data_IF_303592609338
#
_entry.id   IF_303592609338
#
_cell.length_a   1.000
_cell.length_b   1.000
_cell.length_c   1.000
_cell.angle_alpha   90.00
_cell.angle_beta   90.00
_cell.angle_gamma   90.00
#
_symmetry.space_group_name_H-M   'P 1'
#
loop_
_entity.id
_entity.type
_entity.pdbx_description
1 polymer ?
#
# COMPACT_ATOMS: atom_id res chain seq x y z
N UNK A 1 6.07 12.22 23.42
CA UNK A 1 4.82 11.46 22.95
C UNK A 1 4.24 12.32 22.61
N UNK A 2 3.70 13.03 21.80
CA UNK A 2 2.80 14.22 21.71
C UNK A 2 1.47 13.80 22.52
N UNK A 3 0.87 14.81 22.88
CA UNK A 3 -0.22 13.90 24.33
C UNK A 3 -1.52 13.47 23.42
N UNK A 4 -2.12 13.73 22.07
CA UNK A 4 -2.83 13.55 21.14
C UNK A 4 -2.48 12.40 20.01
N UNK A 5 -0.82 12.12 19.65
CA UNK A 5 -0.78 11.08 19.04
C UNK A 5 -0.74 11.72 17.38
N UNK A 6 0.04 10.49 16.78
CA UNK A 6 0.46 11.11 15.40
C UNK A 6 -0.48 12.06 14.28
N UNK A 7 -1.80 11.64 14.37
CA UNK A 7 -2.85 12.37 13.41
C UNK A 7 -3.58 13.18 14.07
N UNK A 8 -3.66 13.50 15.21
CA UNK A 8 -4.52 14.31 15.76
C UNK A 8 -3.60 15.88 16.16
N UNK A 9 -3.89 16.94 16.32
CA UNK A 9 -3.89 18.23 16.41
C UNK A 9 -3.65 18.51 17.62
N UNK A 10 -3.05 19.55 18.25
CA UNK A 10 -3.08 20.20 19.69
C UNK A 10 -5.03 20.66 20.09
N UNK A 11 -5.67 20.50 19.40
CA UNK A 11 -7.14 20.43 19.62
C UNK A 11 -7.93 18.93 20.02
N UNK A 12 -7.12 18.34 19.50
CA UNK A 12 -7.18 16.51 19.60
C UNK A 12 -7.99 16.66 17.90
N UNK A 13 -8.05 17.44 17.61
CA UNK A 13 -9.26 16.91 16.08
C UNK A 13 -8.42 16.26 15.08
N UNK A 14 -8.87 15.70 14.33
CA UNK A 14 -8.07 14.71 13.25
C UNK A 14 -7.07 16.06 12.32
N UNK A 15 -6.19 15.22 11.74
CA UNK A 15 -5.59 15.86 10.71
C UNK A 15 -5.95 15.44 9.70
N UNK A 16 -6.45 15.09 8.79
CA UNK A 16 -6.97 15.02 7.55
C UNK A 16 -5.49 15.07 6.51
N UNK A 17 -5.02 16.05 6.49
CA UNK A 17 -4.00 16.67 5.90
C UNK A 17 -2.33 15.41 5.68
N UNK A 18 -2.58 15.34 7.19
CA UNK A 18 -1.77 14.16 7.61
C UNK A 18 -1.39 12.63 7.19
N UNK A 19 -2.69 12.66 7.62
CA UNK A 19 -3.44 11.60 6.69
C UNK A 19 -3.56 11.72 5.66
N UNK A 20 -3.83 12.12 4.23
CA UNK A 20 -3.67 11.96 3.31
C UNK A 20 -2.43 11.86 2.62
N UNK A 21 -1.46 12.69 3.57
CA UNK A 21 0.15 12.32 3.10
C UNK A 21 0.44 11.19 3.61
N UNK A 22 0.19 10.38 5.16
CA UNK A 22 0.12 9.28 4.74
C UNK A 22 -0.13 8.23 3.98
N UNK A 23 -1.43 8.02 3.45
CA UNK A 23 -1.72 7.80 2.45
C UNK A 23 -1.57 7.82 0.89
N UNK A 24 -1.09 8.39 0.38
CA UNK A 24 -0.43 8.56 -0.39
C UNK A 24 0.84 7.92 -1.20
N UNK A 25 1.87 7.63 0.25
CA UNK A 25 3.01 6.99 -0.36
C UNK A 25 2.33 4.72 -0.30
N UNK A 26 1.18 4.65 0.35
CA UNK A 26 0.58 3.49 0.38
C UNK A 26 -0.27 3.17 -1.20
N UNK A 27 -1.03 4.36 -1.53
CA UNK A 27 -1.90 4.09 -2.60
C UNK A 27 -0.67 4.01 -3.96
N UNK A 28 0.39 4.79 -4.21
CA UNK A 28 1.34 4.43 -4.96
C UNK A 28 2.21 3.45 -5.01
N UNK A 29 2.38 2.49 -3.73
CA UNK A 29 2.77 1.22 -4.01
C UNK A 29 1.67 0.12 -4.57
N UNK A 30 0.50 0.49 -4.12
CA UNK A 30 -0.75 -0.95 -4.42
C UNK A 30 -0.78 -0.06 -5.66
N UNK A 31 -0.83 0.96 -6.61
CA UNK A 31 -0.99 1.33 -7.93
C UNK A 31 -0.14 0.53 -8.78
N UNK A 32 1.33 0.56 -8.14
CA UNK A 32 2.52 -0.06 -9.01
C UNK A 32 1.91 -1.59 -8.82
N UNK A 33 1.91 -2.22 -7.77
CA UNK A 33 1.57 -3.90 -8.08
C UNK A 33 0.38 -4.20 -8.46
N UNK A 34 -0.47 -3.44 -8.46
CA UNK A 34 -1.56 -3.52 -9.16
C UNK A 34 -1.51 -3.52 -11.01
N UNK A 35 -0.74 -2.55 -11.42
CA UNK A 35 -0.38 -2.18 -12.44
C UNK A 35 0.81 -3.58 -13.36
N UNK A 36 1.26 -3.53 -12.42
CA UNK A 36 1.91 -4.62 -13.17
C UNK A 36 1.67 -6.27 -13.23
N UNK A 37 0.56 -6.12 -12.09
CA UNK A 37 -0.28 -7.72 -11.75
C UNK A 37 -1.03 -7.61 -12.80
N UNK A 38 -1.65 -6.55 -13.27
CA UNK A 38 -2.86 -5.98 -14.61
C UNK A 38 -2.18 -7.01 -15.96
N UNK A 39 -0.78 -6.56 -16.06
CA UNK A 39 -0.18 -7.08 -18.05
C UNK A 39 -0.24 -8.71 -17.66
N UNK A 40 0.28 -9.43 -17.18
CA UNK A 40 -0.13 -11.38 -16.97
C UNK A 40 -1.58 -11.68 -16.86
N UNK A 41 -2.33 -10.73 -15.91
CA UNK A 41 -3.54 -10.91 -16.02
C UNK A 41 -4.24 -10.98 -17.45
N UNK A 42 -4.42 -9.81 -17.84
CA UNK A 42 -4.58 -9.67 -19.88
C UNK A 42 -4.52 -10.62 -20.16
N UNK A 43 -2.75 -10.97 -20.04
CA UNK A 43 -2.43 -12.14 -21.19
C UNK A 43 -3.08 -13.65 -20.64
N UNK A 44 -3.09 -13.32 -19.01
CA UNK A 44 -4.40 -14.73 -19.09
C UNK A 44 -5.84 -14.78 -19.43
N UNK A 45 -6.16 -13.85 -19.56
CA UNK A 45 -7.89 -13.58 -20.32
C UNK A 45 -7.78 -13.97 -21.72
N UNK A 46 -6.63 -13.56 -22.35
CA UNK A 46 -6.30 -13.22 -23.77
C UNK A 46 -6.38 -15.30 -24.40
N UNK A 47 -5.55 -15.80 -23.46
CA UNK A 47 -4.68 -17.25 -24.02
C UNK A 47 -5.07 -18.72 -23.40
N UNK A 48 -5.99 -17.99 -22.17
CA UNK A 48 -6.21 -19.13 -21.39
C UNK A 48 -5.68 -19.64 -20.33
N UNK A 49 -4.31 -19.28 -20.34
CA UNK A 49 -2.90 -19.96 -20.17
C UNK A 49 -2.92 -20.31 -18.47
N UNK A 50 -3.24 -20.61 -17.99
CA UNK A 50 -3.08 -20.50 -16.13
C UNK A 50 -1.76 -20.39 -15.95
N UNK A 51 -0.63 -20.35 -16.74
CA UNK A 51 0.74 -19.75 -15.89
C UNK A 51 0.95 -18.17 -15.97
N UNK A 52 0.23 -17.53 -16.40
CA UNK A 52 -0.16 -16.39 -16.79
C UNK A 52 -0.92 -15.67 -15.24
N UNK A 53 -1.86 -16.63 -14.95
CA UNK A 53 -3.04 -16.11 -13.68
C UNK A 53 -1.96 -16.32 -12.60
N UNK A 54 -1.17 -17.67 -12.44
CA UNK A 54 -0.57 -17.75 -11.08
C UNK A 54 0.53 -16.42 -11.34
N UNK A 55 1.24 -15.96 -12.19
CA UNK A 55 2.37 -15.18 -12.30
C UNK A 55 1.50 -13.75 -11.64
N UNK A 56 0.45 -13.53 -12.14
CA UNK A 56 -0.54 -12.10 -11.57
C UNK A 56 -0.82 -12.51 -10.01
N UNK A 57 -1.29 -13.44 -9.87
CA UNK A 57 -0.91 -13.61 -8.37
C UNK A 57 -0.16 -13.20 -7.67
N UNK A 58 1.32 -14.46 -8.18
CA UNK A 58 2.42 -14.01 -7.32
C UNK A 58 2.65 -12.36 -7.43
N UNK A 59 2.67 -11.76 -8.51
CA UNK A 59 2.55 -10.66 -8.65
C UNK A 59 2.35 -9.78 -7.46
N UNK A 60 1.09 -9.76 -7.61
CA UNK A 60 0.01 -9.38 -6.00
C UNK A 60 0.14 -9.65 -4.50
N UNK A 61 0.72 -11.07 -4.69
CA UNK A 61 1.34 -11.59 -3.15
C UNK A 61 2.32 -10.66 -2.58
N UNK A 62 3.36 -11.21 -3.42
CA UNK A 62 4.75 -9.95 -3.68
C UNK A 62 4.43 -8.53 -2.91
N UNK A 63 3.80 -8.57 -3.94
CA UNK A 63 3.13 -6.39 -4.04
C UNK A 63 2.48 -6.20 -2.51
N UNK A 64 1.87 -6.96 -1.95
CA UNK A 64 0.91 -6.99 -0.66
C UNK A 64 1.93 -6.90 0.12
N UNK A 65 2.82 -8.18 0.39
CA UNK A 65 3.97 -8.37 1.15
C UNK A 65 4.94 -6.57 1.65
N UNK A 66 5.10 -6.23 0.29
CA UNK A 66 5.82 -4.98 0.23
C UNK A 66 5.00 -3.65 0.99
N UNK A 67 4.06 -3.73 0.49
CA UNK A 67 2.93 -2.60 1.28
C UNK A 67 2.98 -2.72 2.53
N UNK A 68 2.68 -3.70 3.02
CA UNK A 68 2.68 -4.08 4.63
C UNK A 68 3.90 -3.93 4.93
N UNK A 69 5.06 -4.48 4.61
CA UNK A 69 6.42 -3.86 5.39
C UNK A 69 6.21 -2.50 5.07
N UNK A 70 6.04 -1.65 4.60
CA UNK A 70 6.08 -0.05 4.47
C UNK A 70 5.23 0.59 5.69
N UNK A 71 3.98 -0.19 5.73
CA UNK A 71 2.91 0.10 6.43
C UNK A 71 3.80 -0.10 7.82
N UNK A 72 4.07 -0.93 8.05
CA UNK A 72 4.84 -1.37 9.15
C UNK A 72 5.86 -0.49 9.65
N UNK A 73 6.66 -0.41 8.68
CA UNK A 73 7.86 0.69 8.96
C UNK A 73 7.50 1.90 8.91
N UNK A 74 6.72 2.51 8.14
CA UNK A 74 5.88 4.17 8.28
C UNK A 74 5.22 4.37 10.23
N UNK A 75 4.66 3.44 10.25
CA UNK A 75 3.83 3.16 11.31
C UNK A 75 5.17 3.39 12.72
N UNK A 76 6.24 2.61 12.96
CA UNK A 76 6.99 2.66 13.93
C UNK A 76 7.77 4.22 13.71
N UNK A 77 8.33 4.48 12.35
CA UNK A 77 8.80 6.24 12.34
C UNK A 77 7.59 6.98 13.18
N UNK A 78 6.23 7.07 12.69
CA UNK A 78 5.33 8.05 13.22
C UNK A 78 5.06 7.95 14.71
N UNK A 79 4.93 6.31 14.93
CA UNK A 79 5.31 6.24 17.18
C UNK A 79 6.40 7.06 17.57
N UNK A 80 7.66 7.10 16.94
CA UNK A 80 8.95 7.67 17.49
C UNK A 80 9.12 9.22 17.38
N UNK A 81 8.15 9.93 16.00
CA UNK A 81 7.85 11.18 16.24
C UNK A 81 7.31 11.77 17.26
#
# INVERSE_FOLDING_TARGET
MSPSGPFFDDSGALNVGRLNAELVPIAKLVAVFGAIAAVPFLLAVASGALVFTLLSQFVLAVGSAVVLIHVVARGIELADE
#
